data_IF_788166404194
#
_entry.id   IF_788166404194
#
_cell.length_a   1.000
_cell.length_b   1.000
_cell.length_c   1.000
_cell.angle_alpha   90.00
_cell.angle_beta   90.00
_cell.angle_gamma   90.00
#
_symmetry.space_group_name_H-M   'P 1'
#
loop_
_entity.id
_entity.type
_entity.pdbx_description
1 polymer ?
#
# COMPACT_ATOMS: atom_id res chain seq x y z
N UNK A 1 -2.24 5.53 13.78
CA UNK A 1 -1.26 6.48 13.35
C UNK A 1 0.14 5.11 12.92
N UNK A 2 0.12 4.30 13.44
CA UNK A 2 1.35 3.35 13.48
C UNK A 2 1.46 2.99 12.03
N UNK A 3 0.22 1.95 11.98
CA UNK A 3 -0.43 1.09 10.89
C UNK A 3 -0.33 2.11 9.46
N UNK A 4 -1.01 3.34 9.62
CA UNK A 4 -1.01 4.33 8.71
C UNK A 4 0.79 4.59 8.42
N UNK A 5 1.41 5.18 9.03
CA UNK A 5 2.87 5.28 8.54
C UNK A 5 3.12 4.02 7.60
N UNK A 6 3.40 2.62 8.16
CA UNK A 6 3.69 1.71 7.36
C UNK A 6 3.21 1.23 6.34
N UNK A 7 2.37 2.31 5.57
CA UNK A 7 1.57 2.22 4.17
C UNK A 7 2.51 3.49 3.47
N UNK A 8 3.07 4.24 3.88
CA UNK A 8 4.30 5.10 3.81
C UNK A 8 4.86 5.08 2.00
N UNK A 9 5.59 3.52 2.28
CA UNK A 9 6.40 3.15 1.60
C UNK A 9 5.93 2.87 -0.27
N UNK A 10 4.54 2.55 0.30
CA UNK A 10 3.71 2.01 -1.08
C UNK A 10 2.94 3.37 -1.46
N UNK A 11 2.21 4.26 -0.59
CA UNK A 11 2.31 5.59 -1.20
C UNK A 11 3.15 6.36 -1.71
N UNK A 12 4.73 6.44 -1.29
CA UNK A 12 5.59 6.91 -2.01
C UNK A 12 5.73 6.24 -3.63
N UNK A 13 5.69 5.22 -4.12
CA UNK A 13 5.75 4.76 -5.33
C UNK A 13 4.57 4.96 -6.24
N UNK A 14 4.00 5.74 -5.42
CA UNK A 14 2.60 6.02 -6.46
C UNK A 14 3.13 7.35 -6.56
N UNK A 15 3.95 8.67 -5.83
CA UNK A 15 4.21 9.88 -6.14
C UNK A 15 5.01 10.21 -7.09
N UNK A 16 4.85 10.79 -8.17
CA UNK A 16 5.73 11.36 -9.07
C UNK A 16 6.31 12.62 -9.14
N UNK A 17 7.34 13.15 -9.02
CA UNK A 17 7.89 14.35 -8.54
C UNK A 17 8.29 15.04 -9.94
N UNK A 18 8.18 15.98 -10.43
CA UNK A 18 8.48 16.88 -11.57
C UNK A 18 9.56 17.89 -10.79
N UNK A 19 10.32 18.26 -11.18
CA UNK A 19 11.54 19.32 -10.78
C UNK A 19 11.25 20.22 -11.48
N UNK A 20 11.56 21.40 -10.90
CA UNK A 20 11.14 22.64 -11.13
C UNK A 20 12.62 23.45 -11.37
N UNK A 21 13.16 24.57 -12.23
CA UNK A 21 13.66 25.25 -12.16
C UNK A 21 13.55 26.20 -10.66
N UNK A 22 14.82 26.18 -9.51
CA UNK A 22 14.61 26.75 -8.67
C UNK A 22 13.83 25.85 -7.75
N UNK A 23 14.24 24.22 -7.81
CA UNK A 23 12.83 23.31 -7.05
C UNK A 23 13.62 23.80 -5.47
N UNK A 24 12.46 23.46 -4.76
CA UNK A 24 12.16 23.43 -3.51
C UNK A 24 12.34 21.93 -2.62
N UNK A 25 12.07 20.71 -3.44
CA UNK A 25 12.42 19.83 -3.09
C UNK A 25 13.46 19.28 -2.31
N UNK A 26 13.78 18.80 -1.29
CA UNK A 26 15.00 18.20 -0.55
C UNK A 26 15.94 17.35 -1.19
N UNK A 27 17.26 17.59 -1.40
CA UNK A 27 17.95 16.76 -2.39
C UNK A 27 18.18 15.02 -1.72
N UNK A 28 18.30 15.31 -0.27
CA UNK A 28 18.71 14.46 0.75
C UNK A 28 17.17 13.65 1.13
N UNK A 29 15.94 13.89 1.39
CA UNK A 29 15.11 13.74 1.73
C UNK A 29 13.66 13.05 1.20
N UNK A 30 13.67 14.11 0.35
CA UNK A 30 12.46 13.79 -0.61
C UNK A 30 12.42 12.93 -1.85
N UNK A 31 11.24 11.76 -1.79
CA UNK A 31 11.56 10.84 -2.55
C UNK A 31 11.49 11.42 -4.11
N UNK A 32 12.38 11.77 -4.68
CA UNK A 32 11.83 12.45 -5.75
C UNK A 32 13.08 11.86 -7.07
N UNK A 33 14.17 11.02 -6.43
CA UNK A 33 14.83 9.98 -7.34
C UNK A 33 14.39 8.66 -7.20
N UNK A 34 13.62 8.61 -8.24
CA UNK A 34 13.04 6.92 -8.32
C UNK A 34 11.86 6.57 -6.99
N UNK A 35 11.25 7.52 -6.80
CA UNK A 35 10.77 7.16 -5.51
C UNK A 35 11.31 7.16 -4.01
N UNK A 36 12.91 7.01 -3.92
CA UNK A 36 13.61 6.81 -3.32
C UNK A 36 14.14 8.01 -2.51
N UNK A 37 14.55 8.46 -1.00
CA UNK A 37 15.25 9.54 -0.79
C UNK A 37 16.70 8.98 -1.21
N UNK A 38 17.30 9.97 -1.66
CA UNK A 38 18.61 10.14 -1.80
C UNK A 38 19.64 9.27 -0.71
N UNK A 39 19.17 10.19 0.57
CA UNK A 39 20.12 9.91 2.03
C UNK A 39 19.86 8.10 2.04
N UNK A 40 18.64 7.11 1.70
CA UNK A 40 18.53 5.91 1.83
C UNK A 40 19.33 4.87 0.70
N UNK A 41 19.80 6.06 -0.57
CA UNK A 41 21.11 5.49 -1.35
C UNK A 41 22.19 5.47 -0.77
N UNK A 42 22.58 6.94 -0.38
CA UNK A 42 24.18 7.39 -0.22
C UNK A 42 24.66 7.12 1.16
N UNK A 43 24.20 6.94 2.31
CA UNK A 43 24.01 7.61 3.49
C UNK A 43 24.49 8.73 3.99
N UNK A 44 24.78 8.93 5.26
CA UNK A 44 25.48 10.27 5.85
C UNK A 44 26.60 10.38 5.59
N UNK A 45 27.56 9.49 5.43
CA UNK A 45 28.73 9.87 4.86
C UNK A 45 28.88 10.88 3.61
N UNK A 46 27.87 10.57 2.52
CA UNK A 46 28.01 11.02 1.39
C UNK A 46 27.55 12.32 1.46
N UNK A 47 26.64 12.26 2.47
CA UNK A 47 26.32 14.15 2.79
C UNK A 47 27.01 14.94 3.06
N UNK A 48 28.23 14.23 4.51
CA UNK A 48 29.07 15.08 4.94
C UNK A 48 30.25 15.55 4.02
N UNK A 49 30.52 14.30 3.26
CA UNK A 49 31.40 14.49 2.22
C UNK A 49 31.29 15.66 1.17
N UNK A 50 29.85 15.84 0.96
CA UNK A 50 29.67 16.47 -0.17
C UNK A 50 29.43 17.89 -0.30
N UNK A 51 29.71 18.31 0.95
CA UNK A 51 29.82 19.44 1.20
C UNK A 51 28.27 20.31 1.58
N UNK A 52 27.20 19.89 1.05
CA UNK A 52 25.92 20.27 0.92
C UNK A 52 25.53 20.35 2.19
N UNK A 53 25.03 21.03 2.94
CA UNK A 53 24.33 20.95 4.21
C UNK A 53 23.15 20.14 4.29
N UNK A 54 22.34 19.60 4.96
CA UNK A 54 21.41 18.60 5.48
C UNK A 54 20.22 18.79 4.90
N UNK A 55 19.95 20.37 4.83
CA UNK A 55 18.42 20.88 4.41
C UNK A 55 18.77 21.57 2.90
N UNK A 56 19.74 20.86 2.42
CA UNK A 56 20.27 21.51 0.76
C UNK A 56 18.77 20.63 0.06
N UNK A 57 18.49 22.03 -0.88
CA UNK A 57 17.43 21.49 -2.21
C UNK A 57 17.74 21.41 -3.35
N UNK A 58 17.40 21.07 -4.55
CA UNK A 58 17.65 20.80 -5.40
C UNK A 58 17.87 21.67 -6.12
N UNK A 59 18.05 23.14 -5.98
CA UNK A 59 18.63 24.41 -6.37
C UNK A 59 19.67 24.64 -6.19
N UNK A 60 20.06 24.21 -5.20
CA UNK A 60 21.75 23.67 -4.96
C UNK A 60 22.68 23.57 -5.72
N UNK A 61 21.88 22.23 -6.33
CA UNK A 61 22.71 21.39 -7.59
C UNK A 61 22.53 21.34 -9.25
N UNK A 62 20.98 22.55 -9.13
CA UNK A 62 20.77 22.88 -10.44
C UNK A 62 20.96 24.34 -10.82
N UNK A 63 22.30 24.29 -12.13
CA UNK A 63 22.58 24.98 -12.50
C UNK A 63 21.65 25.87 -14.16
N UNK A 64 20.42 26.40 -14.11
CA UNK A 64 19.46 25.80 -15.24
C UNK A 64 18.72 25.17 -15.36
N UNK A 65 19.26 24.46 -16.78
CA UNK A 65 18.73 22.93 -16.72
C UNK A 65 19.86 22.21 -16.34
N UNK A 66 20.79 22.20 -16.11
CA UNK A 66 21.89 21.09 -15.97
C UNK A 66 22.21 20.78 -14.33
N UNK A 67 22.53 19.49 -14.15
CA UNK A 67 22.82 19.24 -13.07
C UNK A 67 24.56 19.57 -12.68
N UNK A 68 24.76 19.85 -11.44
CA UNK A 68 26.26 20.23 -11.08
C UNK A 68 26.33 19.28 -9.40
N UNK A 69 26.83 18.56 -9.42
CA UNK A 69 26.99 17.72 -8.45
C UNK A 69 28.05 17.37 -7.86
N UNK A 70 28.32 17.61 -6.73
CA UNK A 70 29.79 17.60 -6.15
C UNK A 70 30.71 16.66 -6.65
N UNK A 71 31.71 16.50 -7.55
CA UNK A 71 32.71 15.64 -8.39
C UNK A 71 33.70 14.91 -7.42
N UNK A 72 33.59 15.25 -6.11
CA UNK A 72 34.57 14.49 -4.86
C UNK A 72 33.81 13.61 -4.69
N UNK A 73 32.58 13.52 -4.40
CA UNK A 73 31.97 12.16 -3.97
C UNK A 73 31.28 11.11 -5.49
N UNK A 74 32.28 10.31 -4.67
CA UNK A 74 31.82 9.16 -5.54
C UNK A 74 30.44 8.49 -6.15
N UNK A 75 29.89 8.27 -4.50
CA UNK A 75 27.93 8.16 -4.66
C UNK A 75 27.67 8.90 -5.12
N UNK A 76 27.57 9.61 -5.54
CA UNK A 76 26.96 10.73 -6.29
C UNK A 76 27.35 10.99 -7.85
N UNK A 77 28.23 10.19 -8.29
CA UNK A 77 28.84 10.17 -9.77
C UNK A 77 27.48 9.35 -10.31
N UNK A 78 27.18 8.02 -9.93
CA UNK A 78 25.85 7.42 -10.86
C UNK A 78 24.79 8.47 -10.35
N UNK A 79 24.51 8.66 -9.17
CA UNK A 79 23.23 9.59 -9.30
C UNK A 79 23.23 10.64 -10.21
N UNK A 80 24.92 11.35 -10.76
CA UNK A 80 24.51 12.39 -11.51
C UNK A 80 24.40 11.73 -12.91
N UNK A 81 24.57 10.68 -13.39
CA UNK A 81 24.51 9.85 -14.58
C UNK A 81 22.75 9.49 -14.66
N UNK A 82 22.67 9.18 -13.75
CA UNK A 82 21.18 8.91 -13.55
C UNK A 82 19.69 10.30 -13.77
N UNK A 83 20.43 11.14 -13.31
CA UNK A 83 19.58 12.61 -13.41
C UNK A 83 20.10 12.91 -14.62
N UNK A 84 20.82 12.92 -15.22
CA UNK A 84 20.69 13.33 -16.98
C UNK A 84 19.68 13.19 -17.84
N UNK A 85 19.04 12.34 -17.65
CA UNK A 85 17.91 12.00 -18.21
C UNK A 85 16.67 13.04 -17.33
N UNK A 86 16.69 12.96 -16.58
CA UNK A 86 15.46 14.04 -15.74
C UNK A 86 14.86 15.10 -16.46
N UNK A 87 13.87 15.38 -16.80
CA UNK A 87 13.32 16.97 -17.66
C UNK A 87 13.29 17.92 -16.32
N UNK A 88 13.90 18.50 -16.70
CA UNK A 88 13.34 19.75 -15.39
C UNK A 88 12.23 21.19 -16.21
N UNK A 89 11.56 21.39 -15.41
CA UNK A 89 10.20 22.02 -15.90
C UNK A 89 10.54 23.52 -15.14
N UNK A 90 9.26 24.29 -15.36
CA UNK A 90 9.15 25.54 -15.16
C UNK A 90 9.10 25.88 -13.47
N UNK A 91 7.95 24.60 -12.69
CA UNK A 91 7.84 24.26 -11.58
C UNK A 91 8.04 22.90 -11.06
N UNK A 92 8.02 22.85 -9.80
CA UNK A 92 7.37 21.93 -8.90
C UNK A 92 6.15 20.99 -8.74
N UNK A 93 5.83 19.95 -9.50
CA UNK A 93 4.77 18.90 -9.23
C UNK A 93 5.19 18.09 -8.93
N UNK A 94 3.90 17.46 -7.63
CA UNK A 94 3.83 16.31 -7.33
C UNK A 94 2.32 15.68 -8.22
N UNK A 95 2.61 14.93 -9.01
CA UNK A 95 1.52 13.99 -9.70
C UNK A 95 1.26 12.52 -8.81
N UNK A 96 0.04 11.70 -9.05
CA UNK A 96 -0.40 10.45 -8.83
C UNK A 96 -0.05 9.48 -9.71
N UNK A 97 0.63 8.86 -9.66
CA UNK A 97 0.78 7.53 -10.97
C UNK A 97 1.82 7.90 -11.99
N UNK A 98 1.20 9.27 -12.64
CA UNK A 98 1.99 10.30 -13.57
C UNK A 98 2.44 11.13 -13.55
N UNK A 99 3.60 11.89 -14.01
CA UNK A 99 3.52 13.17 -13.72
C UNK A 99 2.34 14.16 -14.32
N UNK A 100 2.22 14.76 -13.27
CA UNK A 100 0.66 16.18 -13.16
C UNK A 100 -0.61 15.31 -12.90
N UNK A 101 -0.43 14.08 -12.35
CA UNK A 101 -1.89 13.19 -12.26
C UNK A 101 -2.62 13.76 -11.07
N UNK A 102 -3.81 13.92 -11.40
CA UNK A 102 -4.41 14.59 -10.53
C UNK A 102 -4.93 13.56 -8.95
N UNK A 103 -4.36 13.85 -7.83
CA UNK A 103 -4.75 12.74 -6.68
C UNK A 103 -6.31 13.07 -6.56
N UNK A 104 -6.84 11.83 -6.25
CA UNK A 104 -8.33 11.81 -5.84
C UNK A 104 -8.31 10.15 -4.65
N UNK A 105 -9.37 10.39 -3.74
CA UNK A 105 -9.69 9.42 -2.89
C UNK A 105 -9.63 7.74 -3.65
N UNK A 106 -10.91 8.14 -4.79
CA UNK A 106 -10.58 6.97 -5.50
C UNK A 106 -9.19 6.54 -6.48
N UNK A 107 -8.49 7.06 -7.06
CA UNK A 107 -7.41 6.94 -7.45
C UNK A 107 -6.52 6.66 -6.90
N UNK A 108 -6.44 6.93 -5.33
CA UNK A 108 -5.50 6.57 -4.35
C UNK A 108 -6.10 5.09 -3.92
N UNK A 109 -7.27 4.83 -3.38
CA UNK A 109 -7.36 3.34 -3.56
C UNK A 109 -7.74 2.21 -4.29
N UNK A 110 -7.98 2.87 -5.69
CA UNK A 110 -7.68 1.71 -6.84
C UNK A 110 -6.28 1.65 -6.46
N UNK A 111 -5.14 2.16 -6.48
CA UNK A 111 -4.10 2.53 -6.76
C UNK A 111 -3.39 1.32 -5.52
N UNK A 112 -3.98 1.20 -4.41
CA UNK A 112 -3.20 0.43 -3.46
C UNK A 112 -3.88 -0.65 -3.30
N UNK A 113 -4.98 -0.59 -3.51
CA UNK A 113 -5.88 -1.99 -3.58
C UNK A 113 -5.18 -3.26 -4.23
N UNK A 114 -5.02 -4.20 -4.08
CA UNK A 114 -4.83 -5.61 -4.84
C UNK A 114 -6.67 -5.78 -5.47
N UNK A 115 -7.07 -5.29 -6.99
CA UNK A 115 -8.04 -5.55 -7.52
C UNK A 115 -7.82 -7.52 -7.75
N UNK A 116 -9.23 -7.79 -7.28
CA UNK A 116 -9.54 -9.09 -7.98
C UNK A 116 -10.56 -9.28 -8.59
N UNK A 117 -10.97 -10.59 -9.75
CA UNK A 117 -12.50 -10.27 -10.48
C UNK A 117 -13.73 -10.55 -9.55
N UNK A 118 -15.17 -9.68 -9.96
CA UNK A 118 -16.05 -9.58 -9.07
C UNK A 118 -16.32 -10.75 -9.12
N UNK A 119 -16.60 -11.41 -7.63
CA UNK A 119 -17.10 -12.96 -7.39
C UNK A 119 -18.65 -12.75 -7.70
N UNK A 120 -19.17 -13.90 -8.43
CA UNK A 120 -20.73 -13.72 -8.67
C UNK A 120 -21.46 -13.79 -7.41
N UNK A 121 -21.16 -14.34 -5.95
CA UNK A 121 -21.94 -13.85 -4.95
C UNK A 121 -21.79 -12.06 -4.60
N UNK A 122 -21.35 -11.14 -4.97
CA UNK A 122 -20.38 -10.42 -4.83
C UNK A 122 -22.21 -9.37 -4.36
N UNK A 123 -22.87 -9.51 -4.84
CA UNK A 123 -24.49 -8.36 -4.97
C UNK A 123 -25.50 -9.38 -3.93
N UNK A 124 -24.57 -10.64 -3.35
CA UNK A 124 -25.91 -10.93 -2.44
C UNK A 124 -25.43 -10.82 -0.85
N UNK A 125 -23.97 -10.48 -1.19
CA UNK A 125 -23.44 -10.24 0.20
C UNK A 125 -23.52 -8.43 0.47
N UNK A 126 -23.22 -8.13 -0.96
CA UNK A 126 -23.11 -6.03 -0.46
C UNK A 126 -24.01 -5.73 -1.70
N UNK A 127 -25.10 -5.69 -0.58
CA UNK A 127 -26.29 -4.65 -1.83
C UNK A 127 -26.91 -3.38 -0.62
N UNK A 128 -27.36 -2.41 -1.56
CA UNK A 128 -27.76 -0.96 -0.71
C UNK A 128 -28.57 -1.80 0.50
N UNK A 129 -28.78 -0.75 1.58
CA UNK A 129 -29.70 -1.35 2.54
C UNK A 129 -29.38 -2.56 3.45
N UNK A 130 -28.31 -3.29 3.26
CA UNK A 130 -27.57 -4.48 4.18
C UNK A 130 -27.15 -4.21 5.12
N UNK A 131 -27.56 -4.65 6.15
CA UNK A 131 -27.06 -4.58 7.67
C UNK A 131 -25.50 -5.10 7.34
N UNK A 132 -24.09 -4.18 7.71
CA UNK A 132 -23.55 -4.63 7.89
C UNK A 132 -22.59 -6.31 8.30
N UNK A 133 -22.89 -6.46 9.44
CA UNK A 133 -23.09 -7.46 10.14
C UNK A 133 -23.16 -8.37 9.49
N UNK A 134 -24.24 -9.18 8.79
CA UNK A 134 -24.77 -10.00 8.16
C UNK A 134 -24.24 -10.15 7.14
N UNK A 135 -23.98 -8.86 6.14
CA UNK A 135 -22.53 -9.10 5.28
C UNK A 135 -21.90 -9.46 5.32
N UNK A 136 -20.80 -9.14 6.53
CA UNK A 136 -19.82 -9.69 6.76
C UNK A 136 -19.79 -10.91 7.00
N UNK A 137 -20.85 -11.43 7.85
CA UNK A 137 -21.31 -12.82 8.22
C UNK A 137 -21.24 -13.71 6.79
N UNK A 138 -22.03 -13.29 6.05
CA UNK A 138 -21.63 -14.14 4.88
C UNK A 138 -21.50 -14.13 4.19
N UNK A 139 -20.31 -12.84 3.95
CA UNK A 139 -19.12 -13.52 3.37
C UNK A 139 -17.89 -13.96 3.55
N UNK A 140 -17.84 -14.68 5.24
CA UNK A 140 -17.28 -15.52 5.94
C UNK A 140 -17.95 -17.19 5.20
N UNK A 141 -18.96 -16.76 4.76
CA UNK A 141 -19.88 -18.26 4.61
C UNK A 141 -19.10 -18.65 2.79
N UNK A 142 -19.21 -17.40 2.61
CA UNK A 142 -18.66 -17.80 1.02
C UNK A 142 -17.53 -17.99 0.79
N UNK A 143 -16.51 -17.28 1.73
CA UNK A 143 -14.81 -17.35 1.87
C UNK A 143 -14.73 -18.54 2.39
N UNK A 144 -15.61 -19.65 3.41
CA UNK A 144 -15.65 -20.50 4.04
C UNK A 144 -14.44 -20.58 4.78
N UNK A 145 -14.40 -19.13 5.39
CA UNK A 145 -13.82 -18.89 6.34
C UNK A 145 -14.21 -18.51 8.14
N UNK A 146 -15.46 -19.09 8.58
CA UNK A 146 -16.04 -19.32 9.59
C UNK A 146 -14.74 -20.42 10.50
N UNK A 147 -14.68 -20.09 11.83
CA UNK A 147 -14.00 -20.83 12.66
C UNK A 147 -14.84 -21.94 13.33
N UNK A 148 -15.48 -23.01 12.06
CA UNK A 148 -16.50 -24.33 12.83
C UNK A 148 -15.55 -24.90 13.50
N UNK A 149 -16.31 -25.93 14.51
CA UNK A 149 -15.72 -26.59 15.21
C UNK A 149 -14.74 -27.71 14.67
N UNK A 150 -15.17 -28.20 13.65
CA UNK A 150 -14.77 -29.32 12.33
C UNK A 150 -13.04 -28.78 11.80
N UNK A 151 -13.08 -27.28 11.72
CA UNK A 151 -11.56 -26.99 11.57
C UNK A 151 -10.96 -26.50 12.79
N UNK A 152 -11.56 -26.22 13.97
CA UNK A 152 -11.01 -26.10 15.38
C UNK A 152 -10.46 -27.71 15.46
N UNK A 153 -11.30 -28.72 14.98
CA UNK A 153 -10.91 -30.20 16.00
C UNK A 153 -9.75 -30.31 14.25
N UNK A 154 -9.30 -30.42 13.45
CA UNK A 154 -8.71 -30.49 12.75
C UNK A 154 -6.69 -29.92 12.83
N UNK A 155 -7.02 -28.40 13.36
CA UNK A 155 -6.21 -27.60 13.99
C UNK A 155 -5.71 -28.50 15.33
N UNK A 156 -6.81 -29.46 15.83
CA UNK A 156 -6.51 -29.96 17.31
C UNK A 156 -6.26 -28.75 18.38
N UNK A 157 -7.32 -28.00 18.12
CA UNK A 157 -7.69 -26.94 19.47
C UNK A 157 -8.95 -27.24 20.11
N UNK A 158 -9.89 -28.20 19.69
CA UNK A 158 -10.98 -29.15 20.23
C UNK A 158 -10.81 -30.57 20.03
N UNK A 159 -11.45 -31.04 20.81
CA UNK A 159 -11.55 -32.90 21.21
C UNK A 159 -12.25 -33.45 20.63
N UNK A 160 -13.46 -32.51 20.12
CA UNK A 160 -14.41 -32.81 19.27
C UNK A 160 -15.19 -31.71 18.34
N UNK A 161 -15.57 -32.32 17.64
CA UNK A 161 -16.76 -31.22 16.33
C UNK A 161 -18.04 -32.01 16.32
N UNK A 162 -18.47 -31.85 17.54
CA UNK A 162 -20.07 -31.96 17.16
C UNK A 162 -20.82 -30.66 17.27
N UNK A 163 -22.13 -30.45 16.81
CA UNK A 163 -23.26 -29.37 16.45
C UNK A 163 -23.28 -28.98 18.09
N UNK A 164 -23.31 -27.55 18.38
CA UNK A 164 -23.38 -27.01 19.33
C UNK A 164 -24.89 -27.23 20.23
N UNK A 165 -25.64 -26.87 19.06
CA UNK A 165 -27.08 -27.77 18.92
C UNK A 165 -27.30 -28.66 19.66
N UNK A 166 -26.90 -29.76 19.88
CA UNK A 166 -26.86 -30.98 20.28
C UNK A 166 -28.10 -32.21 19.48
N UNK A 167 -27.85 -31.56 18.00
CA UNK A 167 -28.25 -32.33 16.93
C UNK A 167 -27.44 -33.85 17.07
N UNK A 168 -26.24 -34.03 17.24
CA UNK A 168 -25.47 -35.32 17.09
C UNK A 168 -24.87 -34.87 15.99
N UNK A 169 -24.58 -33.98 15.36
CA UNK A 169 -24.16 -34.11 13.70
C UNK A 169 -22.87 -33.62 13.78
N UNK A 170 -21.84 -33.61 13.37
CA UNK A 170 -20.73 -32.02 12.98
C UNK A 170 -20.99 -30.74 12.76
N UNK A 171 -19.84 -30.61 13.24
CA UNK A 171 -20.39 -29.00 13.23
C UNK A 171 -19.30 -28.32 12.35
N UNK A 172 -20.37 -28.94 10.34
CA UNK A 172 -19.78 -27.86 9.58
C UNK A 172 -20.29 -26.67 9.29
N UNK A 173 -19.87 -25.66 8.27
CA UNK A 173 -20.58 -24.54 7.97
C UNK A 173 -21.94 -25.11 7.35
N UNK A 174 -22.18 -25.57 6.25
CA UNK A 174 -23.54 -26.20 5.49
C UNK A 174 -24.27 -26.97 6.44
N UNK A 175 -23.69 -27.52 7.57
CA UNK A 175 -24.30 -28.36 8.55
C UNK A 175 -25.32 -26.77 9.32
N UNK A 176 -24.19 -25.71 10.35
CA UNK A 176 -25.16 -24.46 10.75
C UNK A 176 -25.89 -24.14 9.86
N UNK A 177 -26.02 -23.80 8.47
CA UNK A 177 -26.98 -23.39 7.51
C UNK A 177 -27.59 -23.56 7.31
N UNK A 178 -27.25 -24.97 6.78
CA UNK A 178 -28.69 -26.05 5.74
C UNK A 178 -29.26 -27.10 6.20
N UNK A 179 -27.80 -27.69 7.03
CA UNK A 179 -28.54 -29.29 7.42
C UNK A 179 -28.87 -29.91 9.01
N UNK A 180 -28.33 -28.78 10.15
CA UNK A 180 -29.13 -28.52 11.38
C UNK A 180 -30.65 -28.51 11.55
N UNK A 181 -31.03 -29.36 12.23
CA UNK A 181 -32.16 -29.77 12.23
C UNK A 181 -32.39 -28.55 13.41
N UNK A 182 -32.29 -27.98 14.12
CA UNK A 182 -32.23 -26.66 14.99
C UNK A 182 -32.03 -25.64 14.11
N UNK A 183 -31.45 -25.56 13.67
CA UNK A 183 -31.49 -24.00 12.72
C UNK A 183 -32.45 -24.13 11.56
N UNK A 184 -32.89 -24.99 11.19
CA UNK A 184 -34.06 -25.40 10.42
C UNK A 184 -35.56 -24.96 11.58
N UNK A 185 -35.65 -25.22 12.52
CA UNK A 185 -36.72 -25.19 12.87
C UNK A 185 -37.03 -23.66 13.81
N UNK A 186 -36.25 -22.87 13.15
CA UNK A 186 -35.91 -21.48 13.93
C UNK A 186 -36.02 -20.47 12.52
#
# INVERSE_FOLDING_TARGET
>A
WKYLLKLRPVVSTNLVYTIGLNSAWSIWYDPWFQGTPLFEKVGDRAIYDSGLPRNATLAEVLLGTNWNWPPHVWQLRDIDSACSNIPIKQRDIIGWRREGGSFSHKSAWESLRSSAARVPWFKVVWFSGGIPKHSFCLWLTFCKAHLTLDKLHALGVVQQSRCPFGCGLQETIDHLFFACTFTKDI
#
